data_IF_406495254915
#
_entry.id   IF_406495254915
#
_cell.length_a   1.000
_cell.length_b   1.000
_cell.length_c   1.000
_cell.angle_alpha   90.00
_cell.angle_beta   90.00
_cell.angle_gamma   90.00
#
_symmetry.space_group_name_H-M   'P 1'
#
loop_
_entity.id
_entity.type
_entity.pdbx_description
1 polymer ?
#
# COMPACT_ATOMS: atom_id res chain seq x y z
N UNK A 1 10.63 7.17 -1.94
CA UNK A 1 9.76 7.58 -1.58
C UNK A 1 9.01 9.07 -1.61
N UNK A 2 7.68 8.36 -1.67
CA UNK A 2 6.63 10.27 -2.33
C UNK A 2 6.84 10.44 -0.82
N UNK A 3 7.29 12.14 -0.76
CA UNK A 3 6.61 12.86 0.50
C UNK A 3 6.06 13.75 -0.45
N UNK A 4 4.56 13.71 0.20
CA UNK A 4 3.26 14.37 0.27
C UNK A 4 2.65 15.27 1.66
N UNK A 5 3.37 14.84 2.41
CA UNK A 5 3.10 15.74 4.12
C UNK A 5 1.94 14.55 4.32
N UNK A 6 2.22 12.94 4.22
CA UNK A 6 1.54 12.06 5.29
C UNK A 6 1.99 10.84 4.98
N UNK A 7 2.40 9.81 5.91
CA UNK A 7 2.70 9.09 5.89
C UNK A 7 3.89 8.60 6.78
N UNK A 8 4.59 7.23 7.73
CA UNK A 8 5.16 7.42 8.42
C UNK A 8 6.99 7.07 6.76
N UNK A 9 7.54 8.19 6.36
CA UNK A 9 8.31 8.20 5.76
C UNK A 9 9.63 7.63 6.06
N UNK A 10 9.96 7.95 7.60
CA UNK A 10 11.51 7.67 8.11
C UNK A 10 11.73 6.57 8.36
N UNK A 11 10.41 5.50 8.75
CA UNK A 11 10.91 4.05 8.77
C UNK A 11 10.41 3.45 7.71
N UNK A 12 9.48 4.44 6.37
CA UNK A 12 10.12 3.24 5.17
C UNK A 12 11.19 3.59 4.92
N UNK A 13 11.37 4.56 5.06
CA UNK A 13 13.26 4.88 4.35
C UNK A 13 14.09 3.99 4.74
N UNK A 14 14.28 3.75 6.71
CA UNK A 14 15.24 2.81 7.10
C UNK A 14 14.67 1.58 6.50
N UNK A 15 13.61 1.17 6.22
CA UNK A 15 13.39 -0.41 6.36
C UNK A 15 13.53 -0.50 4.86
N UNK A 16 13.59 0.36 3.82
CA UNK A 16 14.11 0.32 2.35
C UNK A 16 15.90 0.15 2.23
N UNK A 17 16.20 1.36 3.23
CA UNK A 17 17.47 1.24 3.04
C UNK A 17 18.46 -0.27 3.74
N UNK A 18 17.77 -0.85 4.24
CA UNK A 18 17.96 -1.78 5.75
C UNK A 18 18.16 -3.12 4.87
N UNK A 19 17.20 -3.23 3.43
CA UNK A 19 17.33 -4.16 2.39
C UNK A 19 18.07 -3.95 1.11
N UNK A 20 18.42 -2.65 1.47
CA UNK A 20 19.54 -2.20 0.35
C UNK A 20 19.68 -1.26 -0.45
N UNK A 21 18.27 -0.77 -0.47
CA UNK A 21 17.87 0.22 -1.41
C UNK A 21 18.63 1.89 -1.33
N UNK A 22 19.15 2.13 -2.40
CA UNK A 22 19.64 3.44 -2.10
C UNK A 22 18.49 4.75 -1.88
N UNK A 23 17.93 4.71 -1.23
CA UNK A 23 16.80 5.88 -0.83
C UNK A 23 16.91 7.44 -0.76
N UNK A 24 15.75 8.05 -1.36
CA UNK A 24 15.53 9.13 -1.30
C UNK A 24 14.20 9.40 -0.90
N UNK A 25 14.14 10.37 -0.03
CA UNK A 25 12.31 10.84 0.36
C UNK A 25 12.60 12.22 -0.81
N UNK A 26 11.15 12.38 -1.53
CA UNK A 26 11.20 13.66 -2.10
C UNK A 26 9.78 14.60 -2.64
N UNK A 27 9.75 15.32 -2.17
CA UNK A 27 8.69 16.15 -2.09
C UNK A 27 8.53 16.98 -3.10
N UNK A 28 9.45 17.06 -4.51
CA UNK A 28 9.23 17.25 -5.80
C UNK A 28 9.48 16.25 -6.68
N UNK A 29 8.42 16.25 -7.44
CA UNK A 29 8.06 15.34 -8.91
C UNK A 29 8.98 15.35 -9.74
N UNK A 30 9.61 16.46 -10.04
CA UNK A 30 11.00 16.22 -11.14
C UNK A 30 11.83 15.63 -10.78
N UNK A 31 12.38 15.78 -9.08
CA UNK A 31 13.33 15.15 -8.44
C UNK A 31 12.81 13.59 -8.35
N UNK A 32 12.09 12.99 -8.30
CA UNK A 32 11.25 11.86 -8.17
C UNK A 32 11.37 11.22 -9.51
N UNK A 33 11.53 12.13 -10.51
CA UNK A 33 11.08 11.27 -12.13
C UNK A 33 12.13 10.16 -12.15
N UNK A 34 13.06 9.98 -11.87
CA UNK A 34 14.54 9.60 -12.19
C UNK A 34 14.53 7.69 -11.15
N UNK A 35 13.35 7.97 -10.05
CA UNK A 35 13.64 6.82 -9.19
C UNK A 35 13.08 5.64 -10.05
N UNK A 36 14.01 4.29 -9.82
CA UNK A 36 13.74 3.27 -10.07
C UNK A 36 12.27 2.67 -9.60
N UNK A 37 12.18 3.17 -8.46
CA UNK A 37 10.96 2.44 -7.52
C UNK A 37 10.72 3.55 -7.23
N UNK A 38 9.68 3.46 -7.22
CA UNK A 38 8.56 4.84 -6.62
C UNK A 38 7.45 4.02 -5.40
N UNK A 39 7.77 4.44 -4.23
CA UNK A 39 6.84 4.29 -2.80
C UNK A 39 5.49 4.91 -2.70
N UNK A 40 4.67 4.67 -2.53
CA UNK A 40 3.82 6.20 -2.18
C UNK A 40 3.18 5.44 -0.81
N UNK A 41 3.73 6.02 0.05
CA UNK A 41 3.00 5.62 1.48
C UNK A 41 1.65 6.39 2.04
N UNK A 42 1.03 6.07 2.67
CA UNK A 42 -0.20 6.92 3.33
C UNK A 42 -0.65 6.20 4.87
N UNK A 43 -1.22 7.71 5.62
CA UNK A 43 -1.47 7.46 6.84
C UNK A 43 -2.73 8.58 6.66
N UNK A 44 -3.10 8.09 7.59
CA UNK A 44 -4.73 8.86 7.66
C UNK A 44 -5.80 8.75 6.89
N UNK A 45 -6.90 9.91 7.25
CA UNK A 45 -8.03 9.32 6.84
C UNK A 45 -8.34 9.59 4.93
N UNK A 46 -8.76 8.86 4.36
CA UNK A 46 -8.69 8.86 2.90
C UNK A 46 -9.00 9.72 1.41
N UNK A 47 -9.69 10.67 1.97
CA UNK A 47 -10.00 12.09 1.86
C UNK A 47 -9.30 13.74 2.04
N UNK A 48 -8.67 13.23 3.11
CA UNK A 48 -7.84 14.10 3.55
C UNK A 48 -6.62 13.56 2.73
N UNK A 49 -5.89 12.15 3.00
CA UNK A 49 -4.76 12.14 1.41
C UNK A 49 -4.51 11.86 0.60
N UNK A 50 -5.70 12.00 0.15
CA UNK A 50 -6.03 12.25 -1.42
C UNK A 50 -6.12 13.57 -2.02
N UNK A 51 -6.39 14.63 -1.27
CA UNK A 51 -6.54 15.60 -1.57
C UNK A 51 -4.84 16.53 -1.67
N UNK A 52 -4.66 15.30 -0.66
CA UNK A 52 -2.62 16.33 0.01
C UNK A 52 -1.74 15.61 -1.35
N UNK A 53 -2.16 14.48 -1.90
CA UNK A 53 -1.63 13.34 -2.59
C UNK A 53 -1.71 14.19 -4.37
N UNK A 54 -3.01 14.84 -4.25
CA UNK A 54 -3.48 15.63 -5.66
C UNK A 54 -2.82 17.23 -5.19
N UNK A 55 -2.66 18.10 -4.11
CA UNK A 55 -2.01 19.10 -4.16
C UNK A 55 -0.54 19.26 -4.11
N UNK A 56 -0.14 17.96 -3.46
CA UNK A 56 1.42 17.30 -4.25
C UNK A 56 2.34 17.36 -5.85
N UNK A 57 1.29 17.66 -6.50
CA UNK A 57 1.27 17.32 -8.03
C UNK A 57 2.48 15.75 -8.43
N UNK A 58 2.30 15.03 -7.09
CA UNK A 58 3.01 13.88 -7.95
C UNK A 58 1.89 12.71 -8.77
N UNK A 59 0.31 13.06 -8.74
CA UNK A 59 -0.71 12.46 -9.16
C UNK A 59 0.10 11.82 -10.83
N UNK A 60 0.10 13.00 -11.91
CA UNK A 60 0.56 12.74 -13.12
C UNK A 60 2.14 11.37 -13.22
N UNK A 61 2.95 11.82 -12.62
CA UNK A 61 4.29 11.05 -12.29
C UNK A 61 4.01 9.77 -12.38
N UNK A 62 2.95 9.55 -10.96
CA UNK A 62 2.77 8.32 -10.45
C UNK A 62 1.64 7.62 -11.51
N UNK A 63 0.62 8.16 -12.22
CA UNK A 63 0.03 7.41 -13.02
C UNK A 63 0.88 6.81 -14.53
N UNK A 64 2.15 8.09 -14.85
CA UNK A 64 2.82 7.52 -16.67
C UNK A 64 4.06 6.62 -15.30
N UNK A 65 4.43 6.67 -14.17
CA UNK A 65 5.24 5.30 -13.62
C UNK A 65 4.68 4.41 -13.91
N UNK A 66 3.55 3.96 -13.28
CA UNK A 66 2.38 2.63 -13.56
C UNK A 66 2.67 1.93 -15.36
N UNK A 67 1.48 3.63 -15.25
CA UNK A 67 1.55 2.96 -17.00
C UNK A 67 3.13 2.51 -17.79
N UNK A 68 3.83 3.00 -17.53
CA UNK A 68 5.27 2.06 -18.06
C UNK A 68 5.72 0.97 -17.75
N UNK A 69 4.92 0.21 -16.66
CA UNK A 69 5.24 -0.60 -15.64
C UNK A 69 6.50 -0.61 -15.34
N UNK A 70 6.85 0.56 -14.41
CA UNK A 70 7.68 0.42 -13.58
C UNK A 70 7.18 0.29 -12.05
N UNK A 71 8.72 0.07 -11.47
CA UNK A 71 8.49 -0.66 -9.90
C UNK A 71 7.86 0.09 -9.36
N UNK A 72 6.71 -0.25 -8.64
CA UNK A 72 6.17 0.77 -7.79
C UNK A 72 5.55 0.29 -6.14
N UNK A 73 5.21 0.85 -5.53
CA UNK A 73 4.93 0.00 -4.18
C UNK A 73 3.67 1.33 -3.35
N UNK A 74 2.62 0.83 -3.14
CA UNK A 74 1.64 1.28 -1.98
C UNK A 74 1.73 0.81 -0.99
N UNK A 75 1.38 1.43 0.27
CA UNK A 75 1.63 1.49 1.54
C UNK A 75 -0.04 1.71 2.16
N UNK A 76 -0.50 0.51 3.08
CA UNK A 76 -1.49 1.16 3.36
C UNK A 76 -2.71 2.24 2.89
N UNK A 77 -3.15 3.44 3.34
CA UNK A 77 -3.68 4.43 2.29
C UNK A 77 -2.71 4.77 1.12
N UNK A 78 -1.37 4.48 1.11
CA UNK A 78 -1.23 4.23 -0.36
C UNK A 78 -1.68 3.33 -1.53
N UNK A 79 -1.68 2.35 -1.10
CA UNK A 79 -2.65 1.33 -1.52
C UNK A 79 -4.11 1.20 -2.26
N UNK A 80 -4.66 1.66 -0.58
CA UNK A 80 -6.44 2.20 -1.00
C UNK A 80 -6.71 3.73 -2.08
N UNK A 81 -5.47 4.48 -2.15
CA UNK A 81 -5.47 5.78 -3.67
C UNK A 81 -5.44 4.89 -4.68
N UNK A 82 -4.83 3.82 -4.99
CA UNK A 82 -4.94 3.18 -6.09
C UNK A 82 -6.26 2.57 -6.69
N UNK A 83 -7.00 2.53 -5.96
CA UNK A 83 -8.75 2.27 -6.20
C UNK A 83 -9.29 3.70 -6.74
N UNK A 84 -10.94 3.20 -7.15
CA UNK A 84 -11.61 4.31 -7.35
C UNK A 84 -12.16 5.16 -6.45
N UNK A 85 -12.55 4.54 -4.96
CA UNK A 85 -13.58 5.46 -3.96
C UNK A 85 -12.94 4.74 -2.69
N UNK A 86 -13.69 5.33 -1.44
CA UNK A 86 -13.63 5.31 -0.72
C UNK A 86 -14.69 5.29 0.24
N UNK A 87 -15.25 4.12 1.39
CA UNK A 87 -16.37 4.27 1.71
C UNK A 87 -16.11 5.33 3.04
N UNK A 88 -15.04 5.40 3.38
CA UNK A 88 -14.76 6.86 4.66
C UNK A 88 -15.40 7.60 4.06
N UNK A 89 -14.55 8.21 3.04
CA UNK A 89 -14.97 9.62 2.32
C UNK A 89 -15.79 9.55 0.94
N UNK A 90 -16.77 9.17 0.59
CA UNK A 90 -17.69 8.88 -0.03
C UNK A 90 -17.78 9.75 -1.71
N UNK A 91 -17.24 11.30 -1.09
CA UNK A 91 -17.18 11.93 -1.86
C UNK A 91 -16.02 12.31 -2.76
N UNK A 92 -14.41 11.29 -1.74
CA UNK A 92 -13.69 11.85 -2.10
C UNK A 92 -13.24 10.28 -3.48
N UNK A 93 -12.37 11.03 -4.36
CA UNK A 93 -11.80 10.07 -5.50
C UNK A 93 -10.55 9.42 -5.00
N UNK A 94 -9.94 7.94 -5.43
CA UNK A 94 -8.92 7.69 -5.37
C UNK A 94 -8.34 7.94 -6.98
N UNK A 95 -7.13 7.44 -7.42
CA UNK A 95 -6.07 7.56 -8.97
C UNK A 95 -6.98 6.42 -9.32
N UNK A 96 -8.05 4.98 -9.42
CA UNK A 96 -8.37 4.70 -10.41
C UNK A 96 -7.68 3.95 -11.38
N UNK A 97 -6.35 3.69 -10.92
CA UNK A 97 -5.46 2.54 -11.52
C UNK A 97 -6.16 0.93 -11.29
N UNK A 98 -6.49 0.95 -10.28
CA UNK A 98 -7.33 -0.36 -9.73
C UNK A 98 -8.81 -0.11 -9.43
N UNK A 99 -9.88 -0.66 -10.78
CA UNK A 99 -11.13 -0.84 -9.87
C UNK A 99 -11.60 -1.55 -8.86
N UNK A 100 -12.09 -0.69 -7.95
CA UNK A 100 -12.47 -1.14 -6.97
C UNK A 100 -12.72 -0.16 -5.66
N UNK A 101 -13.19 -0.27 -4.24
CA UNK A 101 -13.84 0.49 -3.36
C UNK A 101 -12.73 0.12 -2.24
N UNK A 102 -12.02 1.16 -1.30
CA UNK A 102 -12.43 0.86 0.13
C UNK A 102 -13.29 0.85 0.60
N UNK A 103 -13.54 -0.68 1.56
CA UNK A 103 -14.59 -0.37 2.27
C UNK A 103 -14.28 -0.86 3.46
N UNK A 104 -15.19 -0.08 4.39
CA UNK A 104 -15.37 -0.51 6.24
C UNK A 104 -15.28 -1.63 6.75
N UNK A 105 -14.62 -2.10 7.77
CA UNK A 105 -14.88 -3.47 8.74
C UNK A 105 -16.12 -3.22 9.09
N UNK A 106 -16.81 -4.77 9.23
CA UNK A 106 -18.39 -4.75 9.88
C UNK A 106 -18.12 -4.27 11.44
N UNK A 107 -19.12 -4.16 12.05
CA UNK A 107 -19.23 -4.23 13.33
C UNK A 107 -18.54 -5.63 14.60
N UNK A 108 -18.50 -6.25 13.51
CA UNK A 108 -18.65 -7.36 14.45
C UNK A 108 -16.81 -8.01 15.14
N UNK A 109 -15.90 -6.94 14.96
CA UNK A 109 -15.01 -6.90 15.21
C UNK A 109 -14.16 -5.52 15.90
N UNK A 110 -13.34 -5.07 17.00
CA UNK A 110 -12.54 -4.18 17.04
C UNK A 110 -12.20 -3.26 16.12
N UNK A 111 -12.88 -1.68 16.06
CA UNK A 111 -12.40 -0.89 14.72
C UNK A 111 -11.75 -0.14 14.88
N UNK A 112 -10.07 0.83 14.90
CA UNK A 112 -9.22 -0.31 14.21
C UNK A 112 -8.77 -1.68 14.06
N UNK A 113 -8.64 -2.35 13.00
CA UNK A 113 -7.49 -3.39 13.14
C UNK A 113 -6.12 -2.82 13.85
N UNK A 114 -5.80 -2.92 14.54
CA UNK A 114 -4.15 -2.67 15.31
C UNK A 114 -3.42 -3.72 15.61
N UNK A 115 -2.62 -4.42 15.09
CA UNK A 115 -1.66 -5.50 15.02
C UNK A 115 -1.45 -6.46 14.38
N UNK A 116 -0.94 -7.49 14.47
CA UNK A 116 0.00 -8.56 14.09
C UNK A 116 -1.95 -9.00 13.33
N UNK A 117 -1.74 -9.74 12.23
CA UNK A 117 -2.80 -10.87 11.52
C UNK A 117 -1.65 -11.68 10.57
N UNK A 118 -2.47 -12.83 10.03
CA UNK A 118 -2.14 -13.36 9.27
C UNK A 118 -1.47 -13.34 7.69
N UNK A 119 -0.97 -13.35 7.03
CA UNK A 119 -1.19 -13.50 5.69
C UNK A 119 -1.11 -15.19 4.87
N UNK A 120 -2.36 -15.13 4.50
CA UNK A 120 -2.42 -16.30 3.45
C UNK A 120 -2.05 -15.96 2.05
N UNK A 121 -0.68 -16.00 1.35
CA UNK A 121 -0.09 -16.13 0.00
C UNK A 121 -1.23 -16.67 -0.46
N UNK A 122 -1.82 -15.88 -1.50
CA UNK A 122 -2.48 -16.27 -3.05
C UNK A 122 -1.97 -16.40 -4.50
N UNK A 123 -1.60 -17.51 -4.82
CA UNK A 123 -0.68 -17.22 -6.39
C UNK A 123 0.76 -16.60 -6.04
N UNK A 124 1.38 -17.06 -7.06
CA UNK A 124 2.80 -16.88 -7.42
C UNK A 124 3.06 -15.79 -7.69
N UNK A 125 3.75 -14.78 -6.87
CA UNK A 125 3.80 -13.75 -7.11
C UNK A 125 5.62 -13.17 -6.13
N UNK A 126 5.97 -12.31 -6.58
CA UNK A 126 7.45 -11.82 -6.61
C UNK A 126 7.17 -11.29 -4.99
N UNK A 127 6.11 -10.24 -4.76
CA UNK A 127 6.23 -10.03 -4.08
C UNK A 127 6.45 -10.59 -2.19
N UNK A 128 5.59 -11.71 -2.11
CA UNK A 128 5.95 -12.78 -1.22
C UNK A 128 7.05 -14.24 -1.17
N UNK A 129 7.79 -13.78 -2.46
CA UNK A 129 9.07 -14.87 -2.97
C UNK A 129 9.97 -15.32 -1.70
N UNK A 130 9.75 -16.02 -0.70
CA UNK A 130 10.87 -16.46 0.50
C UNK A 130 10.23 -16.18 1.72
N UNK A 131 8.47 -15.36 1.61
CA UNK A 131 7.93 -15.54 2.41
C UNK A 131 7.15 -16.64 3.05
N UNK A 132 7.30 -17.20 4.50
CA UNK A 132 7.09 -18.42 4.85
C UNK A 132 5.56 -18.23 5.03
N UNK A 133 4.99 -19.74 4.57
CA UNK A 133 3.69 -19.53 4.97
C UNK A 133 3.14 -19.44 6.42
N UNK A 134 2.27 -19.00 6.69
CA UNK A 134 1.70 -18.40 7.92
C UNK A 134 2.24 -17.56 8.64
N UNK A 135 3.02 -16.25 7.94
CA UNK A 135 3.60 -15.20 8.71
C UNK A 135 2.63 -14.35 8.80
N UNK A 136 2.81 -13.62 9.85
CA UNK A 136 2.32 -11.84 10.38
C UNK A 136 2.69 -10.91 9.86
N UNK A 137 2.06 -9.91 9.42
CA UNK A 137 2.30 -8.41 9.50
C UNK A 137 1.56 -7.69 9.90
N UNK A 138 2.09 -6.09 10.17
CA UNK A 138 1.38 -5.36 11.39
C UNK A 138 0.28 -4.80 10.61
N UNK A 139 -0.77 -4.55 11.06
CA UNK A 139 -2.01 -3.96 10.49
C UNK A 139 -2.41 -2.95 11.19
N UNK A 140 -2.75 -1.77 10.80
CA UNK A 140 -3.46 -0.26 11.24
C UNK A 140 -4.17 0.25 10.52
N UNK A 141 -6.02 -0.03 10.65
CA UNK A 141 -6.46 0.28 9.19
C UNK A 141 -8.14 -0.28 9.54
N UNK A 142 -8.74 0.94 9.35
CA UNK A 142 -10.19 0.81 10.05
C UNK A 142 -11.03 0.65 8.68
N UNK A 143 -10.18 0.48 7.93
CA UNK A 143 -11.32 0.19 5.80
C UNK A 143 -10.17 -0.77 5.77
N UNK A 144 -10.58 -1.54 4.31
CA UNK A 144 -9.27 -2.34 3.67
C UNK A 144 -9.74 -2.23 1.98
N UNK A 145 -9.08 -2.34 1.49
CA UNK A 145 -8.96 -2.05 -0.21
C UNK A 145 -10.07 -3.24 -0.55
N UNK A 146 -10.49 -3.10 -1.50
CA UNK A 146 -11.93 -4.44 -2.10
C UNK A 146 -11.13 -4.49 -3.53
N UNK A 147 -10.49 -4.48 -4.02
CA UNK A 147 -10.53 -4.49 -5.96
C UNK A 147 -11.20 -5.31 -6.28
N UNK A 148 -11.39 -5.25 -7.40
CA UNK A 148 -12.56 -5.53 -8.18
C UNK A 148 -11.60 -6.76 -9.34
N UNK A 149 -10.65 -7.16 -9.25
CA UNK A 149 -9.56 -8.39 -9.41
C UNK A 149 -9.33 -9.64 -8.70
N UNK A 150 -8.61 -10.23 -9.56
CA UNK A 150 -7.79 -11.54 -9.35
C UNK A 150 -6.33 -11.74 -9.37
N UNK A 151 -5.34 -11.13 -8.19
CA UNK A 151 -4.37 -11.10 -8.34
C UNK A 151 -3.17 -12.32 -7.56
N UNK A 152 -2.07 -12.48 -7.72
CA UNK A 152 -0.91 -12.54 -7.26
C UNK A 152 -0.58 -11.96 -5.89
N UNK A 153 -1.08 -12.27 -4.46
CA UNK A 153 -0.64 -11.26 -3.18
C UNK A 153 -0.82 -12.06 -2.07
N UNK A 154 -1.70 -11.31 -1.22
CA UNK A 154 -2.19 -12.03 0.39
C UNK A 154 -3.35 -11.70 0.75
N UNK A 155 -4.19 -12.98 1.24
CA UNK A 155 -5.43 -12.57 1.63
C UNK A 155 -5.34 -12.42 3.54
N UNK A 156 -5.89 -12.01 3.84
CA UNK A 156 -5.67 -11.68 5.44
C UNK A 156 -7.44 -11.80 5.90
N UNK A 157 -7.96 -12.72 6.98
CA UNK A 157 -8.92 -12.45 7.51
C UNK A 157 -9.24 -12.01 8.63
N UNK A 158 -10.41 -11.11 9.18
CA UNK A 158 -10.39 -9.55 10.68
C UNK A 158 -12.16 -9.75 10.51
N UNK A 159 -12.18 -10.80 11.62
CA UNK A 159 -13.26 -11.42 12.06
C UNK A 159 -14.11 -11.77 11.22
N UNK A 160 -15.30 -11.91 10.34
CA UNK A 160 -16.07 -12.74 9.64
C UNK A 160 -15.47 -11.75 8.06
N UNK A 161 -14.47 -10.80 8.28
CA UNK A 161 -14.18 -10.13 6.50
C UNK A 161 -12.86 -11.00 6.22
N UNK A 162 -12.90 -11.45 5.24
CA UNK A 162 -11.92 -11.61 4.35
C UNK A 162 -11.40 -10.59 3.09
N UNK A 163 -9.99 -9.94 3.06
CA UNK A 163 -10.10 -9.32 2.07
C UNK A 163 -8.54 -9.35 1.56
N UNK A 164 -8.48 -9.10 0.55
CA UNK A 164 -6.77 -9.21 -0.25
C UNK A 164 -6.00 -7.97 0.15
N UNK A 165 -5.40 -8.14 1.88
CA UNK A 165 -4.11 -7.29 1.76
C UNK A 165 -3.11 -7.00 1.50
N UNK A 166 -3.15 -7.57 0.55
CA UNK A 166 -1.59 -7.34 -0.73
C UNK A 166 -1.94 -8.07 -2.11
N UNK A 167 -1.34 -7.15 -3.30
CA UNK A 167 -1.32 -7.78 -4.49
C UNK A 167 -0.53 -7.43 -5.22
N UNK A 168 -0.50 -7.89 -6.71
CA UNK A 168 0.56 -7.58 -7.54
C UNK A 168 0.30 -7.57 -8.94
N UNK A 169 0.12 -6.78 -9.95
CA UNK A 169 0.23 -6.19 -10.96
C UNK A 169 0.73 -6.01 -11.66
N UNK A 170 1.79 -6.86 -12.84
CA UNK A 170 3.19 -6.46 -13.09
C UNK A 170 3.95 -5.93 -12.13
N UNK A 171 4.53 -4.90 -12.24
CA UNK A 171 5.10 -4.11 -11.28
C UNK A 171 5.06 -3.38 -10.40
N UNK A 172 3.65 -3.38 -10.15
CA UNK A 172 2.59 -2.61 -9.40
C UNK A 172 2.45 -3.52 -8.04
N UNK A 173 3.00 -3.08 -6.74
CA UNK A 173 2.90 -3.83 -5.79
C UNK A 173 1.85 -2.95 -4.72
N UNK A 174 1.67 -3.56 -4.16
CA UNK A 174 0.51 -3.05 -2.78
C UNK A 174 -0.03 -3.20 -1.49
N UNK A 175 0.32 -2.91 -0.31
CA UNK A 175 0.15 -3.81 0.89
C UNK A 175 -0.85 -2.71 1.74
N UNK A 176 -1.69 -3.57 2.21
CA UNK A 176 -2.75 -2.74 3.58
C UNK A 176 -2.12 -2.88 5.16
N UNK A 177 -1.53 -3.66 4.59
CA UNK A 177 -0.51 -3.21 6.18
C UNK A 177 0.49 -2.96 6.09
N UNK A 178 1.36 -2.88 6.80
CA UNK A 178 2.39 -2.18 7.29
C UNK A 178 4.32 -2.71 7.13
N UNK A 179 5.04 -2.90 6.19
CA UNK A 179 6.14 -3.81 5.91
C UNK A 179 6.95 -3.39 6.65
N UNK A 180 7.06 -2.30 7.19
CA UNK A 180 8.07 -1.46 7.27
C UNK A 180 8.23 -1.69 9.11
N UNK A 181 6.70 -2.24 9.84
CA UNK A 181 6.73 -2.11 10.82
C UNK A 181 6.89 -3.85 11.02
N UNK A 182 6.49 -4.81 10.66
CA UNK A 182 6.34 -6.19 10.03
C UNK A 182 7.45 -7.20 10.17
N UNK A 183 9.07 -6.39 11.11
CA UNK A 183 10.19 -7.06 11.35
C UNK A 183 10.60 -7.88 10.05
N UNK A 184 10.95 -9.23 10.32
CA UNK A 184 12.06 -9.79 9.25
C UNK A 184 10.60 -10.31 8.08
N UNK A 185 10.00 -10.27 7.86
CA UNK A 185 8.59 -10.86 7.55
C UNK A 185 8.33 -9.49 6.46
N UNK A 186 8.70 -8.53 6.88
CA UNK A 186 8.39 -7.21 6.43
C UNK A 186 9.35 -6.46 5.61
N UNK A 187 10.70 -7.05 5.96
CA UNK A 187 12.14 -6.87 4.95
C UNK A 187 11.97 -7.65 4.10
N UNK A 188 11.51 -9.07 4.47
CA UNK A 188 11.52 -9.86 3.38
C UNK A 188 10.54 -9.18 1.71
N UNK A 189 9.83 -8.76 2.32
CA UNK A 189 8.95 -8.14 1.79
C UNK A 189 9.30 -6.84 0.80
N UNK A 190 9.98 -6.03 1.42
CA UNK A 190 10.83 -4.92 0.89
C UNK A 190 12.16 -5.59 0.05
N UNK A 191 12.49 -6.48 0.32
CA UNK A 191 13.80 -6.96 -0.22
C UNK A 191 13.62 -7.26 -2.13
#
# INVERSE_FOLDING_TARGET
VIDYGAGNLHSIARALAHVGCAVRVESDPASARRADLLVLPGQGRFGQVAKAFRASGFEPLVRDHIAADRPFLGICVGLQLLLDSSEEDPGARGLGVVRGRVRRFADDVPVPQMGWNELVAVGEGALFAGVPGGSYAYFANSYYAAPDLDAPGAVTTYGATRFLSAFSLGNLHATQFHPEKSQDVGLRILA
#
